data_IF_087124638746
#
_entry.id   IF_087124638746
#
_cell.length_a   1.000
_cell.length_b   1.000
_cell.length_c   1.000
_cell.angle_alpha   90.00
_cell.angle_beta   90.00
_cell.angle_gamma   90.00
#
_symmetry.space_group_name_H-M   'P 1'
#
loop_
_entity.id
_entity.type
_entity.pdbx_description
1 polymer ?
#
# COMPACT_ATOMS: atom_id res chain seq x y z
N UNK A 1 4.89 11.26 24.61
CA UNK A 1 5.61 10.35 23.46
C UNK A 1 5.14 9.99 22.54
N UNK A 2 6.12 10.20 21.48
CA UNK A 2 5.84 9.36 20.18
C UNK A 2 5.53 8.40 19.90
N UNK A 3 5.31 7.52 19.17
CA UNK A 3 5.18 5.83 19.01
C UNK A 3 6.36 6.00 18.01
N UNK A 4 7.37 4.82 18.47
CA UNK A 4 8.16 4.30 17.42
C UNK A 4 7.99 3.96 16.21
N UNK A 5 6.87 3.47 15.87
CA UNK A 5 6.66 2.42 14.46
C UNK A 5 6.53 3.05 13.03
N UNK A 6 6.27 4.73 13.35
CA UNK A 6 6.27 5.23 11.90
C UNK A 6 7.22 6.11 11.46
N UNK A 7 8.38 5.01 10.69
CA UNK A 7 9.49 5.34 10.12
C UNK A 7 9.31 7.17 9.51
N UNK A 8 9.17 7.93 9.82
CA UNK A 8 9.22 9.18 9.12
C UNK A 8 10.25 9.09 8.04
N UNK A 9 10.15 8.83 6.91
CA UNK A 9 11.27 8.95 5.41
C UNK A 9 11.14 10.08 5.36
N UNK A 10 12.61 11.03 6.03
CA UNK A 10 13.00 12.49 5.98
C UNK A 10 12.50 13.08 4.61
N UNK A 11 11.16 12.52 3.67
CA UNK A 11 11.99 13.34 2.27
C UNK A 11 11.09 14.42 2.36
N UNK A 12 11.39 15.49 1.58
CA UNK A 12 11.10 17.07 1.67
C UNK A 12 9.30 16.72 0.76
N UNK A 13 8.59 17.52 1.28
CA UNK A 13 6.70 17.11 0.81
C UNK A 13 6.55 16.91 -0.85
N UNK A 14 7.76 17.66 -1.49
CA UNK A 14 8.29 17.38 -3.10
C UNK A 14 8.50 16.50 -3.58
N UNK A 15 9.61 15.81 -2.28
CA UNK A 15 10.10 14.39 -2.89
C UNK A 15 8.71 13.47 -2.95
N UNK A 16 8.28 13.32 -1.68
CA UNK A 16 7.18 12.52 -1.55
C UNK A 16 6.36 12.43 -2.64
N UNK A 17 5.79 13.87 -2.89
CA UNK A 17 4.58 13.80 -4.27
C UNK A 17 4.89 12.95 -5.10
N UNK A 18 6.01 13.40 -5.48
CA UNK A 18 6.72 12.81 -6.74
C UNK A 18 7.08 11.04 -6.43
N UNK A 19 7.58 10.83 -5.45
CA UNK A 19 6.99 8.98 -5.39
C UNK A 19 5.69 8.41 -5.18
N UNK A 20 4.46 9.13 -4.29
CA UNK A 20 3.92 8.66 -4.74
C UNK A 20 3.28 8.57 -6.28
N UNK A 21 3.27 9.70 -6.81
CA UNK A 21 2.87 9.32 -8.61
C UNK A 21 3.66 8.49 -8.89
N UNK A 22 4.80 7.92 -8.63
CA UNK A 22 5.31 7.41 -9.40
C UNK A 22 4.79 5.93 -9.25
N UNK A 23 4.94 5.23 -7.96
CA UNK A 23 3.76 4.60 -7.25
C UNK A 23 2.81 4.47 -8.19
N UNK A 24 1.62 5.12 -7.48
CA UNK A 24 0.59 4.99 -8.75
C UNK A 24 0.58 4.73 -10.36
N UNK A 25 1.15 5.26 -11.20
CA UNK A 25 1.72 4.81 -11.89
C UNK A 25 1.88 3.00 -12.69
N UNK A 26 2.89 2.64 -11.04
CA UNK A 26 2.68 1.58 -11.24
C UNK A 26 1.61 0.23 -10.98
N UNK A 27 0.79 0.87 -10.36
CA UNK A 27 -0.55 0.19 -9.93
C UNK A 27 -1.93 0.55 -10.99
N UNK A 28 -1.79 1.87 -11.79
CA UNK A 28 -2.40 2.59 -12.66
C UNK A 28 -2.71 1.36 -13.70
N UNK A 29 -1.34 1.38 -14.64
CA UNK A 29 -1.14 0.13 -15.34
C UNK A 29 -1.79 -1.24 -15.14
N UNK A 30 -1.97 -1.86 -13.90
CA UNK A 30 -2.09 -2.99 -13.59
C UNK A 30 -3.32 -3.47 -13.11
N UNK A 31 -4.53 -4.43 -13.99
CA UNK A 31 -5.81 -4.11 -13.05
C UNK A 31 -5.31 -5.20 -11.57
N UNK A 32 -6.16 -4.60 -10.78
CA UNK A 32 -6.00 -5.28 -9.24
C UNK A 32 -7.07 -6.30 -9.30
N UNK A 33 -7.83 -6.22 -10.29
CA UNK A 33 -9.23 -7.20 -10.65
C UNK A 33 -8.83 -8.39 -10.84
N UNK A 34 -7.36 -8.71 -11.72
CA UNK A 34 -7.16 -9.56 -12.38
C UNK A 34 -5.80 -10.51 -11.29
N UNK A 35 -6.43 -11.62 -11.34
CA UNK A 35 -5.24 -12.16 -10.60
C UNK A 35 -4.36 -13.04 -11.33
N UNK A 36 -3.00 -12.34 -10.91
CA UNK A 36 -1.79 -12.41 -11.57
C UNK A 36 -1.31 -13.97 -12.37
N UNK A 37 -1.50 -14.84 -11.25
CA UNK A 37 -1.37 -16.18 -11.56
C UNK A 37 -2.42 -16.65 -12.25
N UNK A 38 -3.47 -16.73 -12.27
CA UNK A 38 -4.38 -17.68 -12.86
C UNK A 38 -5.70 -16.87 -13.96
N UNK A 39 -5.42 -15.61 -13.88
CA UNK A 39 -5.98 -14.35 -14.87
C UNK A 39 -7.79 -14.47 -14.65
N UNK A 40 -7.97 -15.19 -12.95
CA UNK A 40 -9.48 -15.26 -12.86
C UNK A 40 -9.73 -13.36 -12.33
N UNK A 41 -11.00 -13.28 -12.45
CA UNK A 41 -11.25 -12.11 -12.19
C UNK A 41 -11.04 -12.42 -10.41
N UNK A 42 -11.23 -10.64 -9.99
CA UNK A 42 -10.94 -10.76 -8.23
C UNK A 42 -11.79 -9.75 -8.09
N UNK A 43 -12.57 -9.66 -7.03
CA UNK A 43 -13.63 -8.81 -6.11
C UNK A 43 -13.40 -8.51 -5.01
N UNK A 44 -13.25 -7.21 -5.05
CA UNK A 44 -13.04 -6.42 -3.88
C UNK A 44 -13.99 -6.83 -2.79
N UNK A 45 -13.89 -7.47 -1.71
CA UNK A 45 -14.61 -7.63 -0.43
C UNK A 45 -14.61 -6.77 0.31
N UNK A 46 -13.97 -6.25 0.95
CA UNK A 46 -14.03 -5.25 1.65
C UNK A 46 -12.65 -4.04 2.00
N UNK A 47 -12.71 -2.93 2.16
CA UNK A 47 -11.91 -1.83 2.67
C UNK A 47 -11.19 -1.74 4.33
N UNK A 48 -9.79 -1.83 4.44
CA UNK A 48 -9.58 -2.10 5.86
C UNK A 48 -9.25 -0.34 6.14
N UNK A 49 -9.73 0.34 6.80
CA UNK A 49 -9.28 2.03 7.40
C UNK A 49 -8.36 1.89 8.24
N UNK A 50 -8.56 1.11 9.42
CA UNK A 50 -8.14 1.00 10.74
C UNK A 50 -6.00 0.85 10.88
N UNK A 51 -5.13 2.05 11.01
CA UNK A 51 -3.89 1.50 10.72
C UNK A 51 -3.65 0.61 12.01
N UNK A 52 -3.60 0.50 12.96
CA UNK A 52 -3.43 -0.78 13.73
C UNK A 52 -4.12 -2.26 13.18
N UNK A 53 -5.08 -2.70 12.31
CA UNK A 53 -5.61 -3.54 11.41
C UNK A 53 -4.41 -3.77 10.60
N UNK A 54 -3.97 -2.50 9.61
CA UNK A 54 -3.50 -2.57 8.41
C UNK A 54 -1.74 -2.70 8.90
N UNK A 55 -1.04 -2.76 9.90
CA UNK A 55 0.29 -3.16 10.54
C UNK A 55 -0.30 -4.16 11.21
N UNK A 56 -1.00 -4.96 11.46
CA UNK A 56 -0.77 -6.56 12.45
C UNK A 56 -0.74 -7.13 10.61
N UNK A 57 -1.62 -7.03 9.62
CA UNK A 57 -1.88 -7.73 8.51
C UNK A 57 -0.27 -7.74 7.58
N UNK A 58 0.45 -6.80 7.69
CA UNK A 58 1.67 -6.60 7.31
C UNK A 58 2.48 -6.95 7.88
N UNK A 59 2.29 -6.73 8.64
CA UNK A 59 4.12 -7.97 10.01
C UNK A 59 2.99 -9.37 9.67
N UNK A 60 2.29 -9.71 9.32
CA UNK A 60 1.98 -11.37 9.01
C UNK A 60 2.50 -11.71 8.26
N UNK A 61 2.53 -10.76 6.90
CA UNK A 61 2.86 -11.08 5.57
C UNK A 61 4.38 -11.35 5.46
N UNK A 62 4.90 -10.44 6.53
CA UNK A 62 6.48 -9.94 6.16
C UNK A 62 6.57 -8.89 5.74
N UNK A 63 5.50 -8.03 5.00
CA UNK A 63 6.35 -6.60 4.53
C UNK A 63 6.16 -5.39 5.53
#
# INVERSE_FOLDING_TARGET
>A
MPDPSFKENALSRKAFRKNWARLIQKVYHSDPLICPKCKGETKIIAFIEEEAIIQKILKHLNL
#
